data_IF_764361188984
#
_entry.id   IF_764361188984
#
_cell.length_a   1.000
_cell.length_b   1.000
_cell.length_c   1.000
_cell.angle_alpha   90.00
_cell.angle_beta   90.00
_cell.angle_gamma   90.00
#
_symmetry.space_group_name_H-M   'P 1'
#
loop_
_entity.id
_entity.type
_entity.pdbx_description
1 polymer ?
#
# COMPACT_ATOMS: atom_id res chain seq x y z
N UNK A 1 -3.46 31.43 25.77
CA UNK A 1 -3.34 31.55 24.06
C UNK A 1 -5.14 31.40 23.55
N UNK A 2 -5.17 31.85 22.36
CA UNK A 2 -6.68 32.54 22.81
C UNK A 2 -7.56 31.10 22.55
N UNK A 3 -6.54 29.91 21.94
CA UNK A 3 -7.40 28.59 21.79
C UNK A 3 -7.57 27.75 23.09
N UNK A 4 -6.85 28.21 24.25
CA UNK A 4 -7.23 27.84 25.27
C UNK A 4 -8.37 28.41 25.65
N UNK A 5 -8.79 29.88 25.42
CA UNK A 5 -9.80 30.48 25.86
C UNK A 5 -10.41 30.06 24.82
N UNK A 6 -10.83 29.93 23.77
CA UNK A 6 -11.79 29.03 22.80
C UNK A 6 -12.33 27.64 23.51
N UNK A 7 -11.27 26.70 23.81
CA UNK A 7 -11.42 25.30 24.50
C UNK A 7 -12.55 25.28 25.64
N UNK A 8 -11.66 26.62 26.57
CA UNK A 8 -12.50 27.27 28.01
C UNK A 8 -14.44 27.48 27.65
N UNK A 9 -14.63 28.62 26.78
CA UNK A 9 -15.51 29.09 26.33
C UNK A 9 -16.27 27.95 25.69
N UNK A 10 -15.87 27.10 25.67
CA UNK A 10 -16.97 26.27 24.90
C UNK A 10 -17.56 24.99 25.74
N UNK A 11 -16.46 24.85 26.79
CA UNK A 11 -16.82 23.29 28.08
C UNK A 11 -17.92 24.24 29.07
N UNK A 12 -17.29 25.81 29.02
CA UNK A 12 -18.47 26.33 29.97
C UNK A 12 -19.59 26.24 29.28
N UNK A 13 -20.00 26.57 28.61
CA UNK A 13 -21.63 27.36 27.79
C UNK A 13 -22.50 26.30 27.67
N UNK A 14 -21.59 25.22 26.66
CA UNK A 14 -22.57 23.93 26.43
C UNK A 14 -22.71 23.13 27.11
N UNK A 15 -23.32 22.78 28.37
CA UNK A 15 -23.20 22.03 29.43
C UNK A 15 -24.52 21.92 29.98
N UNK A 16 -25.28 20.78 30.78
CA UNK A 16 -26.59 20.83 31.29
C UNK A 16 -27.60 21.67 31.87
N UNK A 17 -26.37 21.92 32.93
CA UNK A 17 -26.48 22.90 33.72
C UNK A 17 -27.39 24.50 33.13
N UNK A 18 -26.35 24.46 31.94
CA UNK A 18 -27.10 25.57 30.88
C UNK A 18 -28.40 25.13 30.00
N UNK A 19 -28.96 24.43 29.75
CA UNK A 19 -30.39 23.85 29.48
C UNK A 19 -29.88 23.26 28.03
N UNK A 20 -28.72 22.80 27.49
CA UNK A 20 -28.05 22.17 26.47
C UNK A 20 -28.16 20.79 26.85
N UNK A 21 -28.25 19.82 25.51
CA UNK A 21 -29.00 18.28 26.04
C UNK A 21 -27.58 17.27 26.61
N UNK A 22 -26.40 17.87 26.80
CA UNK A 22 -24.85 17.51 26.69
C UNK A 22 -23.84 18.12 27.41
N UNK A 23 -23.03 17.34 28.06
CA UNK A 23 -21.90 18.10 28.24
C UNK A 23 -21.36 18.35 26.93
N UNK A 24 -20.75 19.38 26.19
CA UNK A 24 -19.92 19.28 25.33
C UNK A 24 -18.67 18.91 25.64
N UNK A 25 -17.37 18.70 24.71
CA UNK A 25 -16.27 18.71 25.40
C UNK A 25 -15.16 18.76 24.41
N UNK A 26 -14.04 19.19 24.15
CA UNK A 26 -12.89 19.55 23.54
C UNK A 26 -12.43 18.39 23.10
N UNK A 27 -12.82 17.27 22.27
CA UNK A 27 -11.66 15.92 21.76
C UNK A 27 -10.18 16.43 20.94
N UNK A 28 -10.00 16.90 20.44
CA UNK A 28 -8.59 17.26 19.92
C UNK A 28 -9.00 18.85 19.49
N UNK A 29 -7.39 19.80 19.52
CA UNK A 29 -7.50 21.08 18.97
C UNK A 29 -5.52 21.09 18.47
N UNK A 30 -5.53 21.76 17.18
CA UNK A 30 -4.45 21.56 16.09
C UNK A 30 -4.30 23.44 16.08
N UNK A 31 -3.91 24.39 16.99
CA UNK A 31 -3.29 25.68 16.55
C UNK A 31 -4.17 26.39 16.23
N UNK A 32 -5.15 26.28 15.25
CA UNK A 32 -6.17 27.42 14.46
C UNK A 32 -7.47 26.61 14.83
N UNK A 33 -7.58 25.16 15.37
CA UNK A 33 -8.78 24.81 15.10
C UNK A 33 -8.84 23.88 16.28
N UNK A 34 -10.33 24.06 16.87
CA UNK A 34 -10.92 22.82 17.83
C UNK A 34 -12.01 22.14 17.73
N UNK A 35 -11.89 20.99 18.02
CA UNK A 35 -12.74 19.97 17.92
C UNK A 35 -13.61 19.44 18.64
N UNK A 36 -14.70 19.41 18.93
CA UNK A 36 -15.70 19.66 20.18
C UNK A 36 -16.50 18.83 19.94
N UNK A 37 -16.57 17.46 20.73
CA UNK A 37 -17.76 16.63 20.71
C UNK A 37 -18.89 17.24 21.50
N UNK A 38 -20.50 17.34 21.18
CA UNK A 38 -21.59 17.89 21.32
C UNK A 38 -22.25 16.67 22.21
N UNK A 39 -21.84 15.39 21.60
CA UNK A 39 -22.35 14.37 22.21
C UNK A 39 -24.25 14.25 21.74
N UNK A 40 -24.61 14.97 20.59
CA UNK A 40 -25.75 14.75 20.11
C UNK A 40 -25.58 13.32 18.79
N UNK A 41 -26.79 13.22 18.77
CA UNK A 41 -26.50 11.80 17.55
C UNK A 41 -26.39 12.23 16.20
N UNK A 42 -27.58 13.48 16.00
CA UNK A 42 -27.32 13.67 14.12
C UNK A 42 -26.39 14.76 13.96
N UNK A 43 -26.03 14.61 12.90
CA UNK A 43 -25.21 15.41 12.03
C UNK A 43 -25.36 16.82 12.11
N UNK A 44 -27.25 16.94 11.55
CA UNK A 44 -27.98 18.28 11.64
C UNK A 44 -27.86 19.33 12.62
N UNK A 45 -28.34 18.26 13.57
CA UNK A 45 -28.06 19.06 15.35
C UNK A 45 -26.16 19.40 15.79
N UNK A 46 -25.43 18.74 15.30
CA UNK A 46 -24.45 18.79 15.59
C UNK A 46 -23.86 19.94 14.97
N UNK A 47 -23.99 20.02 13.78
CA UNK A 47 -23.80 21.20 12.55
C UNK A 47 -24.71 22.78 13.42
N UNK A 48 -25.97 22.77 13.63
CA UNK A 48 -26.76 23.77 14.06
C UNK A 48 -25.86 24.63 15.55
N UNK A 49 -25.73 23.49 16.68
CA UNK A 49 -24.68 24.12 17.86
C UNK A 49 -23.18 24.25 17.63
N UNK A 50 -22.46 23.87 16.01
CA UNK A 50 -21.31 24.04 15.85
C UNK A 50 -21.20 26.02 15.06
N UNK A 51 -22.39 25.86 14.59
CA UNK A 51 -22.42 27.57 14.50
C UNK A 51 -22.53 28.28 15.03
N UNK A 52 -23.73 28.54 16.07
CA UNK A 52 -24.04 28.77 17.00
C UNK A 52 -22.62 29.28 18.43
N UNK A 53 -22.22 28.46 18.33
CA UNK A 53 -20.74 28.12 18.70
C UNK A 53 -19.67 28.92 18.35
N UNK A 54 -19.43 28.91 17.43
CA UNK A 54 -18.08 29.23 16.13
C UNK A 54 -18.93 30.96 16.70
N UNK A 55 -20.30 31.27 16.54
CA UNK A 55 -20.38 32.86 16.29
C UNK A 55 -20.43 33.40 18.62
N UNK A 56 -20.79 32.53 19.02
CA UNK A 56 -20.50 32.76 20.42
C UNK A 56 -18.94 33.34 20.80
N UNK A 57 -18.03 32.06 20.03
CA UNK A 57 -16.87 32.54 20.19
C UNK A 57 -16.33 33.53 20.07
N UNK A 58 -16.66 34.19 18.79
CA UNK A 58 -15.89 35.03 17.91
C UNK A 58 -16.74 36.39 18.73
N UNK A 59 -17.76 36.44 19.38
CA UNK A 59 -18.24 37.72 20.19
C UNK A 59 -17.37 37.92 21.30
N UNK A 60 -16.74 37.00 21.87
CA UNK A 60 -15.77 37.25 23.27
C UNK A 60 -14.14 37.38 22.50
N UNK A 61 -13.67 37.44 21.20
CA UNK A 61 -12.89 38.38 20.36
C UNK A 61 -12.74 39.52 20.29
N UNK A 62 -11.65 40.68 19.58
CA UNK A 62 -11.63 41.74 19.22
C UNK A 62 -11.41 41.34 17.82
N UNK A 63 -12.51 42.74 16.93
CA UNK A 63 -12.42 42.20 15.16
C UNK A 63 -10.88 42.64 15.31
N UNK A 64 -10.51 42.12 13.58
CA UNK A 64 -11.22 41.31 12.84
C UNK A 64 -10.78 39.69 13.29
N UNK A 65 -10.61 39.14 14.12
CA UNK A 65 -11.03 37.63 14.83
C UNK A 65 -12.40 36.99 14.75
N UNK A 66 -12.34 35.85 13.85
CA UNK A 66 -13.86 35.49 14.03
C UNK A 66 -13.14 33.97 13.69
N UNK A 67 -14.08 33.17 14.25
CA UNK A 67 -14.07 31.75 14.26
C UNK A 67 -15.35 31.31 13.43
N UNK A 68 -15.24 30.80 12.48
CA UNK A 68 -15.55 29.33 11.72
C UNK A 68 -16.02 28.38 11.84
N UNK A 69 -17.17 27.75 11.46
CA UNK A 69 -17.70 26.56 11.48
C UNK A 69 -17.33 26.12 10.24
N UNK A 70 -16.66 24.65 9.96
CA UNK A 70 -16.37 24.34 8.91
C UNK A 70 -16.90 23.14 8.34
N UNK A 71 -16.90 22.35 9.31
CA UNK A 71 -17.31 20.87 9.54
C UNK A 71 -18.15 20.07 10.44
N UNK A 72 -18.61 18.87 10.48
CA UNK A 72 -19.39 17.76 11.14
C UNK A 72 -18.26 16.54 10.80
N UNK A 73 -17.54 15.89 11.83
CA UNK A 73 -17.10 14.34 11.76
C UNK A 73 -17.89 13.26 12.09
N UNK A 74 -18.88 12.17 10.88
CA UNK A 74 -19.36 11.41 11.59
C UNK A 74 -19.18 9.81 10.81
N UNK A 75 -18.49 9.21 11.01
CA UNK A 75 -17.48 8.54 12.34
C UNK A 75 -16.33 9.70 12.12
N UNK A 76 -15.89 9.63 13.54
CA UNK A 76 -14.42 9.77 13.76
C UNK A 76 -13.61 8.96 14.68
N UNK A 77 -12.42 8.77 14.16
CA UNK A 77 -11.48 8.54 14.26
C UNK A 77 -10.08 8.95 14.85
N UNK A 78 -9.87 9.00 15.91
CA UNK A 78 -8.73 9.91 16.40
C UNK A 78 -7.11 9.41 16.81
N UNK A 79 -6.58 9.04 16.40
CA UNK A 79 -5.56 7.87 16.54
C UNK A 79 -4.36 8.59 17.19
N UNK A 80 -3.56 9.63 16.76
CA UNK A 80 -2.66 10.75 17.54
C UNK A 80 -2.93 12.07 17.24
N UNK A 81 -1.92 13.25 17.69
CA UNK A 81 -1.94 14.06 17.26
C UNK A 81 -1.14 14.28 15.54
N UNK A 82 -2.26 15.20 14.79
CA UNK A 82 -1.96 15.25 13.54
C UNK A 82 -2.51 14.17 12.63
N UNK A 83 -3.10 12.88 13.33
CA UNK A 83 -3.30 11.82 12.75
C UNK A 83 -4.83 11.35 13.13
N UNK A 84 -5.55 11.60 11.75
CA UNK A 84 -7.13 11.15 12.48
C UNK A 84 -7.61 10.81 10.99
N UNK A 85 -8.87 10.49 11.03
CA UNK A 85 -9.61 10.00 9.88
C UNK A 85 -11.26 10.32 10.25
N UNK A 86 -11.94 10.41 8.87
CA UNK A 86 -13.15 10.45 9.37
C UNK A 86 -14.11 10.88 7.94
N UNK A 87 -15.35 10.95 8.52
CA UNK A 87 -16.42 11.14 6.98
C UNK A 87 -16.60 12.56 7.21
N UNK A 88 -16.14 13.09 6.14
CA UNK A 88 -16.55 14.49 6.19
C UNK A 88 -17.70 15.22 6.01
N UNK A 89 -18.49 16.39 6.50
CA UNK A 89 -19.51 16.60 6.22
C UNK A 89 -19.89 18.34 6.22
N UNK A 90 -20.18 18.80 5.31
CA UNK A 90 -20.53 20.27 5.27
C UNK A 90 -22.10 19.99 4.96
N UNK A 91 -22.30 19.33 4.77
CA UNK A 91 -24.49 19.55 4.84
C UNK A 91 -24.46 18.04 5.38
N UNK A 92 -25.77 18.51 6.14
CA UNK A 92 -26.58 17.20 7.10
C UNK A 92 -26.75 15.77 6.62
N UNK A 93 -27.04 15.98 5.36
CA UNK A 93 -28.01 14.69 4.52
C UNK A 93 -26.82 13.21 3.97
N UNK A 94 -25.49 13.92 3.48
CA UNK A 94 -24.47 12.81 2.73
C UNK A 94 -23.40 13.38 2.99
N UNK A 95 -22.43 12.85 3.11
CA UNK A 95 -21.15 12.75 3.23
C UNK A 95 -20.16 13.69 2.16
N UNK A 96 -19.16 14.54 2.40
CA UNK A 96 -18.42 14.56 0.81
C UNK A 96 -17.51 14.11 0.62
N UNK A 97 -16.55 13.33 1.43
CA UNK A 97 -15.45 12.30 1.46
C UNK A 97 -14.87 11.76 2.77
N UNK A 98 -14.42 11.17 2.36
CA UNK A 98 -13.42 10.39 3.93
C UNK A 98 -12.22 11.43 3.58
N UNK A 99 -11.92 12.09 5.08
CA UNK A 99 -10.65 13.09 5.09
C UNK A 99 -9.71 12.18 5.95
N UNK A 100 -8.65 12.50 5.70
CA UNK A 100 -7.55 11.51 5.72
C UNK A 100 -6.34 12.53 6.14
N UNK A 101 -6.03 12.55 7.45
CA UNK A 101 -4.54 13.46 8.07
C UNK A 101 -3.80 12.65 8.46
N UNK A 102 -2.52 12.94 7.98
CA UNK A 102 -1.04 12.64 8.52
C UNK A 102 -1.61 10.98 8.53
N UNK A 103 -2.37 10.01 8.18
CA UNK A 103 -2.25 9.12 8.11
C UNK A 103 -1.25 8.13 6.76
N UNK A 104 -1.39 7.03 6.98
CA UNK A 104 -0.53 6.26 6.19
C UNK A 104 -0.58 6.46 4.59
N UNK A 105 -1.94 6.88 4.40
CA UNK A 105 -2.56 7.06 2.86
C UNK A 105 -1.87 8.08 1.95
N UNK A 106 -1.74 9.45 2.86
CA UNK A 106 -1.61 10.74 2.63
C UNK A 106 -0.04 10.56 2.29
N UNK A 107 0.62 9.55 2.74
CA UNK A 107 2.06 9.83 2.83
C UNK A 107 2.80 9.00 2.32
N UNK A 108 3.81 9.61 1.05
CA UNK A 108 4.59 9.47 -0.04
C UNK A 108 6.15 8.38 0.40
N UNK A 109 6.13 8.41 1.38
CA UNK A 109 7.34 7.32 2.01
C UNK A 109 6.64 6.05 2.51
N UNK A 110 5.68 5.66 2.37
CA UNK A 110 5.33 4.37 2.23
C UNK A 110 5.09 3.26 1.04
N UNK A 111 5.12 2.39 0.59
CA UNK A 111 4.46 1.57 -0.42
C UNK A 111 3.46 1.64 -0.57
N UNK A 112 2.60 1.43 -1.69
CA UNK A 112 1.42 1.79 -2.30
C UNK A 112 0.33 0.60 -1.71
N UNK A 113 1.30 -0.64 -1.60
CA UNK A 113 0.32 -1.69 -0.64
C UNK A 113 -0.48 -0.98 0.36
N UNK A 114 0.70 -0.22 1.26
CA UNK A 114 -0.10 0.09 2.58
C UNK A 114 -1.13 1.38 2.67
N UNK A 115 -0.77 2.07 1.51
CA UNK A 115 -1.82 2.83 1.28
C UNK A 115 -3.20 2.88 1.00
N UNK A 116 -3.21 1.61 -0.07
CA UNK A 116 -4.27 0.76 -0.55
C UNK A 116 -5.03 -0.02 0.48
N UNK A 117 -4.14 -0.26 1.20
CA UNK A 117 -4.90 -1.22 2.50
C UNK A 117 -5.20 -0.46 3.19
N UNK A 118 -4.91 0.55 4.11
CA UNK A 118 -5.69 1.27 4.72
C UNK A 118 -6.59 2.05 4.41
N UNK A 119 -6.51 2.54 3.25
CA UNK A 119 -7.96 2.92 2.62
C UNK A 119 -8.94 2.10 2.73
N UNK A 120 -8.34 0.63 1.97
CA UNK A 120 -9.89 0.16 2.37
C UNK A 120 -10.30 -0.69 3.38
N UNK A 121 -9.00 -0.82 4.46
CA UNK A 121 -9.99 -0.85 5.76
C UNK A 121 -10.41 0.18 6.20
N UNK A 122 -10.36 1.69 5.76
CA UNK A 122 -11.05 2.77 6.69
C UNK A 122 -12.22 2.96 5.71
N UNK A 123 -12.27 2.62 4.71
CA UNK A 123 -13.61 2.59 4.14
C UNK A 123 -14.44 1.87 4.44
N UNK A 124 -14.02 0.47 4.88
CA UNK A 124 -15.08 -0.68 5.34
C UNK A 124 -15.41 -0.03 6.57
N UNK A 125 -14.28 0.56 7.68
CA UNK A 125 -14.55 0.67 9.12
C UNK A 125 -15.46 1.89 8.97
N UNK A 126 -15.44 3.40 7.95
CA UNK A 126 -16.32 4.56 8.97
C UNK A 126 -17.48 4.10 7.36
N UNK A 127 -17.35 3.56 6.02
CA UNK A 127 -18.51 4.01 5.63
C UNK A 127 -19.46 3.01 5.57
N UNK A 128 -18.71 1.27 5.37
CA UNK A 128 -19.33 -0.46 5.46
C UNK A 128 -19.89 -0.05 6.75
N UNK A 129 -18.91 0.56 8.32
CA UNK A 129 -19.31 -0.24 9.24
C UNK A 129 -19.56 -1.73 9.59
N UNK A 130 -18.38 -2.29 8.61
CA UNK A 130 -17.91 -3.59 8.56
C UNK A 130 -16.98 -4.04 9.33
N UNK A 131 -16.26 -3.73 10.38
CA UNK A 131 -14.85 -4.90 11.27
C UNK A 131 -14.52 -5.38 10.43
N UNK A 132 -15.14 -6.73 10.57
CA UNK A 132 -15.21 -8.56 10.79
C UNK A 132 -14.98 -8.76 9.19
N UNK A 133 -15.64 -7.57 8.19
CA UNK A 133 -15.15 -7.59 6.65
C UNK A 133 -13.55 -6.76 6.47
N UNK A 134 -13.49 -5.53 7.08
CA UNK A 134 -11.81 -4.66 7.27
C UNK A 134 -10.70 -6.05 7.81
N UNK A 135 -11.17 -6.91 8.77
CA UNK A 135 -10.17 -7.80 9.25
C UNK A 135 -10.25 -9.16 8.05
N UNK A 136 -10.99 -9.26 7.52
CA UNK A 136 -10.82 -10.22 6.64
C UNK A 136 -10.23 -10.12 5.43
N UNK A 137 -10.41 -8.40 4.67
CA UNK A 137 -9.31 -8.07 3.89
C UNK A 137 -8.40 -7.85 4.04
N UNK A 138 -7.78 -7.11 5.51
CA UNK A 138 -6.56 -7.16 5.25
C UNK A 138 -5.75 -8.38 6.07
N UNK A 139 -6.11 -10.00 6.46
CA UNK A 139 -5.76 -11.08 6.72
C UNK A 139 -5.52 -11.34 5.40
N UNK A 140 -6.22 -11.01 4.24
CA UNK A 140 -6.36 -12.14 2.77
C UNK A 140 -5.11 -10.73 2.06
N UNK A 141 -4.90 -9.71 2.25
CA UNK A 141 -3.70 -9.01 1.59
C UNK A 141 -2.68 -9.72 2.49
N UNK A 142 -2.68 -9.54 3.61
CA UNK A 142 -1.24 -10.46 4.25
C UNK A 142 -1.08 -11.68 3.79
N UNK A 143 -1.86 -12.63 3.59
CA UNK A 143 -1.52 -14.09 3.15
C UNK A 143 -0.81 -14.01 1.78
N UNK A 144 -1.60 -12.54 0.77
CA UNK A 144 -1.05 -12.63 -0.50
C UNK A 144 0.58 -11.91 -0.63
N UNK A 145 0.64 -11.55 0.43
CA UNK A 145 2.27 -10.82 0.93
C UNK A 145 3.24 -12.45 0.54
N UNK A 146 2.26 -13.37 1.91
CA UNK A 146 3.56 -13.72 2.64
C UNK A 146 3.16 -14.87 1.64
N UNK A 147 2.58 -15.27 0.23
CA UNK A 147 2.37 -16.22 -0.85
C UNK A 147 2.79 -15.72 -2.36
N UNK A 148 4.01 -14.28 -1.91
CA UNK A 148 4.67 -14.01 -3.21
C UNK A 148 3.25 -13.68 -4.63
N UNK A 149 2.10 -13.43 -3.97
CA UNK A 149 0.45 -12.81 -4.88
C UNK A 149 0.80 -11.25 -4.83
N UNK A 150 1.37 -10.40 -4.43
CA UNK A 150 1.56 -9.10 -4.57
C UNK A 150 2.12 -8.48 -5.47
N UNK A 151 2.01 -7.67 -6.54
CA UNK A 151 2.69 -7.30 -7.24
C UNK A 151 4.18 -6.13 -6.69
N UNK A 152 5.26 -6.29 -7.68
CA UNK A 152 6.25 -5.74 -7.20
C UNK A 152 5.88 -4.10 -6.95
N UNK A 153 4.93 -3.53 -8.47
CA UNK A 153 4.45 -2.37 -8.07
C UNK A 153 4.17 -1.71 -6.78
N UNK A 154 3.08 -2.50 -6.23
CA UNK A 154 2.92 -2.11 -5.07
C UNK A 154 3.82 -2.20 -3.15
N UNK A 155 4.94 -2.83 -3.78
CA UNK A 155 6.47 -3.04 -2.87
C UNK A 155 7.02 -1.86 -3.37
N UNK A 156 7.28 -1.06 -4.13
CA UNK A 156 8.02 0.46 -4.25
C UNK A 156 7.85 1.08 -3.44
N UNK A 157 8.95 1.47 -2.50
CA UNK A 157 9.15 2.65 -2.08
C UNK A 157 10.03 3.27 -2.41
N UNK A 158 9.64 5.00 -2.37
CA UNK A 158 10.22 5.86 -3.09
C UNK A 158 10.89 7.15 -1.95
N UNK A 159 12.16 7.63 -2.06
CA UNK A 159 12.94 8.53 -0.91
C UNK A 159 13.50 9.55 -2.38
N UNK A 160 13.17 11.04 -1.85
CA UNK A 160 14.12 11.85 -2.63
C UNK A 160 15.84 11.70 -2.15
N UNK A 161 16.32 12.42 -3.10
CA UNK A 161 18.03 12.04 -2.83
C UNK A 161 17.95 13.79 -2.50
N UNK A 162 18.01 13.93 -1.37
CA UNK A 162 18.52 15.35 -0.98
C UNK A 162 19.91 16.20 -0.87
N UNK A 163 20.49 14.97 -0.55
CA UNK A 163 22.34 15.48 0.64
C UNK A 163 23.17 14.81 -0.55
N UNK A 164 24.36 15.05 -1.05
CA UNK A 164 25.82 13.99 -0.99
C UNK A 164 26.19 13.65 0.31
N UNK A 165 26.75 12.45 0.15
CA UNK A 165 27.04 11.37 0.63
C UNK A 165 27.62 11.98 1.90
N UNK A 166 28.39 13.01 2.23
CA UNK A 166 29.21 13.82 2.87
C UNK A 166 28.43 14.50 3.87
N UNK A 167 27.00 14.88 3.73
CA UNK A 167 26.37 15.37 4.51
C UNK A 167 25.47 14.27 5.36
N UNK A 168 25.09 12.94 4.68
CA UNK A 168 24.20 12.20 5.53
C UNK A 168 24.92 12.12 6.90
N UNK A 169 24.46 12.40 7.94
CA UNK A 169 24.76 11.70 9.21
C UNK A 169 24.78 10.41 9.87
N UNK A 170 23.68 9.67 8.65
CA UNK A 170 23.61 8.20 8.98
C UNK A 170 23.36 7.50 7.67
N UNK A 171 23.28 6.19 7.59
CA UNK A 171 23.42 5.68 6.21
C UNK A 171 21.86 5.36 5.78
N UNK A 172 21.79 5.70 4.89
CA UNK A 172 20.21 5.37 4.46
C UNK A 172 20.03 4.42 3.06
N UNK A 173 18.67 3.88 3.25
CA UNK A 173 18.64 2.59 1.90
C UNK A 173 19.03 3.07 0.62
N UNK A 174 18.16 4.58 0.40
CA UNK A 174 18.33 4.64 -1.02
C UNK A 174 19.75 5.69 -1.42
N UNK A 175 20.40 6.10 -0.24
CA UNK A 175 21.46 6.57 -0.74
C UNK A 175 22.43 5.14 -1.19
N UNK A 176 22.63 4.13 -0.30
CA UNK A 176 23.45 2.88 -0.71
C UNK A 176 22.80 2.20 -1.92
N UNK A 177 21.46 2.31 -2.30
CA UNK A 177 21.09 2.21 -3.70
C UNK A 177 21.67 3.09 -4.93
N UNK A 178 21.84 4.28 -4.53
CA UNK A 178 22.51 4.95 -5.37
C UNK A 178 23.50 4.95 -6.21
N UNK A 179 24.24 4.60 -4.73
CA UNK A 179 25.76 4.61 -5.37
C UNK A 179 26.03 2.97 -5.72
N UNK A 180 24.93 1.84 -5.56
CA UNK A 180 24.96 0.42 -6.36
C UNK A 180 24.85 0.13 -7.34
N UNK A 181 23.88 1.48 -8.16
CA UNK A 181 23.26 1.94 -9.31
C UNK A 181 24.35 2.55 -10.40
N UNK A 182 24.95 3.37 -9.43
CA UNK A 182 26.00 4.22 -10.40
C UNK A 182 27.54 3.09 -10.06
N UNK A 183 27.67 2.71 -9.41
CA UNK A 183 28.99 1.50 -9.71
C UNK A 183 28.34 0.61 -10.91
N UNK A 184 27.37 -0.19 -10.86
CA UNK A 184 26.58 -1.23 -11.92
C UNK A 184 26.77 -0.25 -12.99
N UNK A 185 26.23 0.51 -13.22
CA UNK A 185 26.19 1.42 -14.42
C UNK A 185 25.64 2.95 -14.31
N UNK A 186 26.60 4.06 -14.64
CA UNK A 186 26.63 5.38 -14.09
C UNK A 186 25.62 5.94 -15.42
N UNK A 187 25.20 5.48 -16.20
CA UNK A 187 24.35 5.80 -16.84
C UNK A 187 22.75 5.76 -16.35
N UNK A 188 22.63 5.34 -15.64
CA UNK A 188 21.34 4.92 -15.23
C UNK A 188 21.06 5.46 -13.55
N UNK A 189 21.77 5.68 -13.07
CA UNK A 189 22.10 5.96 -11.42
C UNK A 189 20.91 7.57 -11.41
N UNK A 190 20.54 7.51 -10.43
CA UNK A 190 19.85 8.64 -9.84
C UNK A 190 20.64 9.89 -9.67
N UNK A 191 20.02 11.09 -9.84
CA UNK A 191 21.25 12.45 -9.50
C UNK A 191 19.89 13.00 -8.65
N UNK A 192 21.01 13.82 -7.94
CA UNK A 192 20.75 14.50 -6.83
C UNK A 192 18.94 15.50 -7.04
N UNK A 193 18.03 15.31 -6.31
CA UNK A 193 17.03 15.71 -6.40
C UNK A 193 15.77 15.02 -7.25
N UNK A 194 16.54 13.69 -7.35
CA UNK A 194 15.59 12.54 -7.99
C UNK A 194 15.09 11.72 -6.87
N UNK A 195 14.02 11.13 -7.40
CA UNK A 195 13.32 10.11 -6.42
C UNK A 195 13.84 8.61 -6.78
N UNK A 196 14.89 8.20 -5.50
CA UNK A 196 14.88 6.82 -6.28
C UNK A 196 13.91 5.86 -5.49
N UNK A 197 13.35 5.02 -6.65
CA UNK A 197 12.69 4.00 -6.29
C UNK A 197 13.63 2.42 -6.01
N UNK A 198 12.90 2.03 -4.52
CA UNK A 198 13.53 0.71 -4.33
C UNK A 198 12.56 -0.40 -3.51
N UNK A 199 12.84 -1.91 -3.19
CA UNK A 199 12.10 -2.74 -2.43
C UNK A 199 13.58 -3.42 -2.10
N UNK A 200 12.87 -3.65 -0.69
CA UNK A 200 13.62 -4.17 -0.11
C UNK A 200 13.78 -6.29 -0.36
N UNK A 201 15.43 -6.56 -0.26
CA UNK A 201 15.36 -8.09 -0.96
C UNK A 201 15.34 -8.57 0.41
N UNK A 202 14.78 -9.77 0.45
CA UNK A 202 15.47 -10.93 1.51
C UNK A 202 17.01 -10.96 1.56
N UNK A 203 17.54 -11.11 2.81
CA UNK A 203 18.85 -11.39 3.64
C UNK A 203 19.18 -12.13 4.75
N UNK A 204 20.07 -12.32 4.84
CA UNK A 204 20.54 -12.76 6.13
C UNK A 204 19.84 -11.98 7.82
N UNK A 205 19.09 -12.49 8.39
CA UNK A 205 18.47 -12.21 9.73
C UNK A 205 18.89 -10.29 10.71
N UNK A 206 20.09 -10.19 10.63
CA UNK A 206 21.10 -9.34 11.09
C UNK A 206 21.66 -8.07 9.88
N UNK A 207 21.10 -8.63 8.68
CA UNK A 207 21.57 -7.57 7.20
C UNK A 207 20.84 -6.77 7.77
N UNK A 208 21.36 -5.15 7.75
CA UNK A 208 20.80 -3.58 8.15
C UNK A 208 19.87 -3.37 6.78
N UNK A 209 18.95 -3.09 7.00
CA UNK A 209 18.06 -2.74 5.94
C UNK A 209 18.17 -1.32 4.51
N UNK A 210 19.23 -0.88 4.97
CA UNK A 210 20.19 0.02 4.12
C UNK A 210 20.94 -1.09 3.26
N UNK A 211 20.82 -2.23 3.46
CA UNK A 211 22.22 -2.88 2.20
C UNK A 211 21.03 -3.83 1.65
N UNK A 212 19.62 -3.81 2.12
CA UNK A 212 18.84 -5.01 1.53
C UNK A 212 18.02 -4.45 0.53
N UNK A 213 18.38 -2.69 0.25
CA UNK A 213 17.60 -1.87 -0.60
C UNK A 213 18.00 -2.60 -2.29
N UNK A 214 17.60 -2.73 -3.19
CA UNK A 214 17.51 -2.77 -4.32
C UNK A 214 16.65 -1.98 -5.30
N UNK A 215 17.03 -2.23 -6.63
CA UNK A 215 16.46 -1.44 -7.91
C UNK A 215 15.30 -2.49 -8.00
N UNK A 216 14.28 -1.89 -8.38
CA UNK A 216 12.82 -3.22 -8.38
C UNK A 216 13.31 -3.83 -10.07
N UNK A 217 13.52 -3.01 -11.16
CA UNK A 217 14.11 -3.93 -12.30
C UNK A 217 15.15 -4.80 -12.29
N UNK A 218 16.05 -4.21 -11.18
CA UNK A 218 17.00 -5.50 -11.30
C UNK A 218 16.88 -6.35 -10.38
N UNK A 219 15.45 -6.62 -9.86
CA UNK A 219 15.13 -7.51 -8.62
C UNK A 219 14.31 -8.03 -9.80
N UNK A 220 13.49 -7.72 -10.44
CA UNK A 220 12.49 -8.11 -11.98
C UNK A 220 13.25 -8.90 -12.65
N UNK A 221 14.51 -8.39 -12.95
CA UNK A 221 14.78 -9.39 -13.94
C UNK A 221 15.71 -10.58 -13.36
N UNK A 222 16.59 -10.49 -12.28
CA UNK A 222 16.98 -11.65 -11.53
C UNK A 222 16.17 -12.39 -10.88
N UNK A 223 15.22 -12.32 -10.80
CA UNK A 223 14.41 -13.19 -9.33
C UNK A 223 14.62 -12.81 -8.15
N UNK A 224 15.32 -11.71 -7.42
CA UNK A 224 15.90 -11.42 -6.27
C UNK A 224 14.24 -11.75 -5.16
N UNK A 225 14.36 -12.80 -4.19
CA UNK A 225 13.17 -12.48 -3.36
C UNK A 225 13.12 -11.43 -2.43
N UNK A 226 12.11 -11.25 -2.59
CA UNK A 226 11.41 -9.81 -1.40
C UNK A 226 11.48 -10.00 0.30
N UNK A 227 11.85 -9.68 0.54
CA UNK A 227 11.46 -9.61 2.30
C UNK A 227 10.41 -9.33 2.60
N UNK A 228 9.43 -10.32 2.38
CA UNK A 228 8.07 -10.18 2.81
C UNK A 228 7.54 -10.11 4.41
N UNK A 229 8.82 -10.43 5.62
CA UNK A 229 8.76 -10.36 6.54
C UNK A 229 9.00 -8.67 6.98
N UNK A 230 9.88 -8.19 6.23
CA UNK A 230 9.89 -7.01 6.39
C UNK A 230 8.95 -5.48 6.39
N UNK A 231 7.99 -6.10 5.39
CA UNK A 231 6.80 -5.29 4.66
C UNK A 231 5.71 -5.83 5.80
N UNK A 232 5.76 -7.32 6.68
CA UNK A 232 4.72 -7.09 6.79
C UNK A 232 4.90 -6.61 8.54
N UNK A 233 6.08 -6.41 9.14
CA UNK A 233 6.51 -5.96 10.31
C UNK A 233 6.74 -4.39 10.51
N UNK A 234 6.98 -4.14 9.24
CA UNK A 234 7.94 -2.77 9.26
C UNK A 234 6.97 -1.30 8.66
N UNK A 235 5.99 -2.10 7.59
CA UNK A 235 5.12 -1.62 6.95
C UNK A 235 3.88 -1.66 6.90
N UNK A 236 3.09 -2.79 7.70
CA UNK A 236 1.76 -3.08 7.90
C UNK A 236 1.33 -3.15 8.74
N UNK A 237 2.41 -4.20 9.84
CA UNK A 237 1.79 -4.00 10.98
C UNK A 237 1.79 -2.70 11.94
N UNK A 238 2.04 -1.94 12.06
CA UNK A 238 1.98 -0.66 12.57
C UNK A 238 1.02 0.56 12.20
N UNK A 239 0.98 0.32 11.04
CA UNK A 239 -0.55 1.05 10.55
C UNK A 239 -1.63 0.52 11.12
N UNK A 240 -1.65 -0.62 10.50
CA UNK A 240 -2.64 -2.01 10.74
C UNK A 240 -3.24 -1.57 12.34
N UNK A 241 -2.40 -1.79 13.28
CA UNK A 241 -2.93 -1.76 14.49
C UNK A 241 -3.33 -0.48 15.20
N UNK A 242 -2.87 0.59 14.73
CA UNK A 242 -2.89 1.55 14.95
C UNK A 242 -4.62 2.26 14.18
N UNK A 243 -5.53 1.83 13.73
CA UNK A 243 -6.29 2.01 13.25
C UNK A 243 -7.34 0.95 13.79
N UNK A 244 -6.69 -0.29 14.16
CA UNK A 244 -7.54 -1.34 14.45
C UNK A 244 -7.98 -1.53 16.43
N UNK A 245 -6.55 -1.39 16.81
CA UNK A 245 -6.80 -1.05 18.36
C UNK A 245 -7.94 -0.34 18.96
N UNK A 246 -8.30 1.11 18.82
CA UNK A 246 -9.19 1.53 18.84
C UNK A 246 -10.50 0.95 18.84
N UNK A 247 -11.03 -0.19 17.82
CA UNK A 247 -12.06 -0.51 17.53
C UNK A 247 -12.48 -1.83 18.16
N UNK A 248 -11.11 -2.53 17.82
CA UNK A 248 -11.30 -4.19 18.43
C UNK A 248 -10.39 -4.14 19.96
N UNK A 249 -9.67 -3.22 20.39
CA UNK A 249 -8.71 -3.47 21.70
C UNK A 249 -7.82 -4.35 21.83
N UNK A 250 -7.28 -5.00 22.48
CA UNK A 250 -6.18 -5.31 22.92
C UNK A 250 -5.54 -6.58 21.85
N UNK A 251 -6.82 -7.12 21.34
CA UNK A 251 -6.89 -8.68 20.58
C UNK A 251 -6.51 -8.28 19.13
N UNK A 252 -6.10 -6.79 18.93
CA UNK A 252 -6.39 -6.72 17.57
C UNK A 252 -5.01 -7.27 16.79
N UNK A 253 -4.21 -6.85 17.31
CA UNK A 253 -2.91 -8.15 17.23
C UNK A 253 -2.70 -9.43 17.25
N UNK A 254 -3.37 -10.21 17.83
CA UNK A 254 -3.43 -11.79 17.77
C UNK A 254 -4.06 -11.84 17.04
N UNK A 255 -5.56 -11.12 16.20
CA UNK A 255 -6.37 -10.91 15.26
C UNK A 255 -6.07 -11.15 13.64
N UNK A 256 -4.86 -10.06 13.61
CA UNK A 256 -4.44 -9.54 12.85
C UNK A 256 -3.43 -10.30 11.71
N UNK A 257 -2.46 -10.30 12.57
CA UNK A 257 -1.19 -11.12 12.73
C UNK A 257 -0.70 -12.28 12.71
N UNK A 258 -1.60 -12.86 13.83
CA UNK A 258 -1.55 -14.43 14.27
C UNK A 258 -2.64 -15.07 13.44
N UNK A 259 -2.46 -16.04 12.97
CA UNK A 259 -3.61 -16.86 12.50
C UNK A 259 -3.01 -17.67 11.34
N UNK A 260 -3.62 -19.06 10.69
CA UNK A 260 -3.60 -19.55 9.00
C UNK A 260 -3.18 -18.58 8.03
N UNK A 261 -3.44 -17.45 7.73
CA UNK A 261 -2.54 -16.84 6.75
C UNK A 261 -1.75 -16.45 6.79
N UNK A 262 -1.06 -16.44 7.75
CA UNK A 262 0.34 -16.25 8.01
C UNK A 262 1.55 -17.36 7.89
N UNK A 263 0.95 -18.39 8.30
CA UNK A 263 1.91 -20.04 8.40
C UNK A 263 2.14 -20.41 6.73
N UNK A 264 1.62 -19.95 6.00
CA UNK A 264 2.19 -20.64 4.60
C UNK A 264 3.19 -19.38 4.03
N UNK A 265 4.00 -19.93 3.49
CA UNK A 265 5.26 -18.60 3.39
C UNK A 265 5.56 -19.29 1.90
N UNK A 266 5.69 -18.56 0.81
CA UNK A 266 6.12 -19.06 -0.80
C UNK A 266 7.29 -17.99 -0.62
N UNK A 267 8.54 -18.72 -0.84
CA UNK A 267 9.94 -17.79 -1.62
C UNK A 267 10.64 -18.55 -2.48
N UNK A 268 10.63 -17.65 -3.61
CA UNK A 268 11.38 -17.52 -4.75
C UNK A 268 12.76 -17.84 -4.37
N UNK A 269 12.93 -18.39 -5.82
CA UNK A 269 14.94 -18.81 -5.95
C UNK A 269 15.27 -17.59 -6.89
N UNK A 270 16.36 -17.01 -6.09
CA UNK A 270 16.96 -16.18 -6.77
C UNK A 270 18.14 -16.78 -8.18
N UNK A 271 17.87 -15.99 -9.19
CA UNK A 271 18.73 -16.50 -10.27
C UNK A 271 20.55 -16.03 -9.96
N UNK A 272 20.73 -15.19 -9.22
CA UNK A 272 21.83 -14.97 -8.98
C UNK A 272 22.19 -15.41 -6.97
N UNK A 273 23.62 -15.69 -7.76
CA UNK A 273 24.13 -16.84 -6.45
C UNK A 273 24.98 -17.59 -6.66
N UNK A 274 26.71 -17.61 -5.85
CA UNK A 274 27.03 -18.97 -6.14
C UNK A 274 26.78 -20.05 -6.03
N UNK A 275 25.79 -20.34 -5.41
CA UNK A 275 25.06 -22.00 -5.23
C UNK A 275 24.13 -21.90 -6.64
N UNK A 276 23.78 -20.97 -7.16
CA UNK A 276 22.63 -21.02 -8.00
C UNK A 276 23.56 -21.64 -9.59
N UNK A 277 24.55 -20.92 -9.46
CA UNK A 277 25.32 -21.51 -10.63
C UNK A 277 25.07 -23.20 -10.95
N UNK A 278 25.49 -23.73 -9.81
CA UNK A 278 25.99 -25.28 -9.53
C UNK A 278 24.66 -25.77 -9.55
N UNK A 279 23.17 -25.42 -9.14
CA UNK A 279 22.06 -25.89 -8.94
C UNK A 279 21.20 -26.40 -10.69
N UNK A 280 20.96 -28.03 -10.40
CA UNK A 280 20.72 -28.30 -11.79
C UNK A 280 18.95 -28.06 -12.15
N UNK A 281 18.07 -27.51 -13.05
CA UNK A 281 16.56 -27.18 -12.62
C UNK A 281 16.08 -28.66 -13.06
N UNK A 282 15.33 -29.27 -12.22
CA UNK A 282 13.98 -30.26 -12.74
C UNK A 282 13.02 -29.63 -12.98
N UNK A 283 12.51 -30.59 -14.10
CA UNK A 283 11.13 -30.28 -14.27
C UNK A 283 10.57 -30.59 -13.90
N UNK A 284 9.19 -30.27 -13.16
CA UNK A 284 7.96 -30.07 -12.74
C UNK A 284 6.83 -30.65 -13.41
N UNK A 285 6.02 -31.06 -12.41
CA UNK A 285 4.36 -31.58 -13.30
C UNK A 285 3.74 -29.83 -12.99
N UNK A 286 3.22 -29.74 -14.31
CA UNK A 286 2.54 -28.34 -14.01
C UNK A 286 0.70 -28.60 -13.02
N UNK A 287 0.51 -29.60 -12.69
CA UNK A 287 -0.76 -30.21 -12.23
C UNK A 287 -0.39 -30.44 -10.71
N UNK A 288 0.01 -30.86 -10.20
CA UNK A 288 0.52 -31.49 -8.80
C UNK A 288 2.06 -30.83 -8.34
N UNK A 289 2.89 -30.32 -8.98
CA UNK A 289 4.07 -29.96 -9.22
C UNK A 289 5.37 -31.17 -8.52
N UNK A 290 5.11 -32.42 -8.69
CA UNK A 290 5.48 -33.34 -8.73
C UNK A 290 7.01 -33.46 -9.55
N UNK A 291 8.22 -34.14 -9.06
CA UNK A 291 9.57 -34.06 -9.97
C UNK A 291 9.13 -34.67 -10.91
N UNK A 292 9.20 -34.51 -12.17
CA UNK A 292 9.46 -35.22 -13.38
C UNK A 292 10.54 -35.99 -13.73
N UNK A 293 10.34 -37.47 -14.65
CA UNK A 293 11.41 -38.13 -14.43
C UNK A 293 12.44 -37.66 -15.92
N UNK A 294 11.31 -37.11 -17.13
CA UNK A 294 12.26 -36.79 -18.55
C UNK A 294 12.05 -35.35 -18.48
N UNK A 295 12.64 -34.86 -19.41
CA UNK A 295 12.80 -33.58 -19.28
C UNK A 295 11.90 -33.16 -20.63
N UNK A 296 10.88 -32.10 -21.10
CA UNK A 296 10.25 -32.01 -22.28
C UNK A 296 8.57 -32.39 -21.45
N UNK A 297 8.06 -32.99 -20.94
CA UNK A 297 7.01 -33.44 -20.02
C UNK A 297 6.08 -32.39 -19.27
N UNK A 298 5.18 -32.07 -19.80
CA UNK A 298 4.41 -30.85 -19.25
C UNK A 298 3.89 -31.54 -17.54
N UNK A 299 3.48 -32.46 -17.69
CA UNK A 299 2.36 -33.37 -16.68
C UNK A 299 3.33 -35.08 -16.46
N UNK A 300 3.03 -35.44 -14.57
CA UNK A 300 3.10 -36.65 -14.37
C UNK A 300 1.90 -37.43 -15.08
N UNK A 301 2.53 -38.73 -14.96
CA UNK A 301 1.35 -39.80 -15.60
C UNK A 301 0.21 -39.82 -14.51
N UNK A 302 0.17 -38.95 -13.48
CA UNK A 302 -1.04 -38.82 -12.61
C UNK A 302 -1.71 -38.13 -12.96
N UNK A 303 -1.20 -36.83 -13.67
CA UNK A 303 -1.99 -36.03 -14.26
C UNK A 303 -2.36 -35.85 -15.37
N UNK A 304 -1.44 -36.78 -16.15
CA UNK A 304 -2.23 -37.26 -17.52
C UNK A 304 -3.62 -37.29 -17.88
N UNK A 305 -4.58 -37.97 -17.12
CA UNK A 305 -6.13 -37.67 -17.34
C UNK A 305 -6.89 -36.65 -17.68
N UNK A 306 -5.90 -35.33 -16.88
CA UNK A 306 -6.58 -34.10 -16.66
C UNK A 306 -5.96 -33.38 -17.57
N UNK A 307 -4.50 -33.74 -18.52
CA UNK A 307 -4.01 -32.77 -19.43
C UNK A 307 -5.01 -31.91 -20.13
N UNK A 308 -5.76 -32.06 -20.54
CA UNK A 308 -6.64 -31.23 -21.32
C UNK A 308 -7.37 -29.67 -20.39
N UNK A 309 -7.62 -30.43 -19.89
CA UNK A 309 -7.83 -29.56 -18.44
C UNK A 309 -7.48 -28.38 -17.48
N UNK A 310 -6.01 -29.04 -17.33
CA UNK A 310 -4.84 -28.23 -17.14
C UNK A 310 -3.90 -27.47 -18.09
N UNK A 311 -4.41 -27.89 -19.69
CA UNK A 311 -4.05 -26.71 -20.71
C UNK A 311 -4.68 -25.95 -20.93
N UNK A 312 -5.96 -25.93 -20.71
CA UNK A 312 -7.22 -25.02 -20.87
C UNK A 312 -6.74 -24.10 -19.83
N UNK A 313 -6.43 -24.58 -18.69
CA UNK A 313 -6.38 -22.91 -17.13
C UNK A 313 -4.95 -22.85 -18.01
N UNK A 314 -4.08 -23.29 -18.07
CA UNK A 314 -2.57 -22.45 -18.33
C UNK A 314 -3.06 -21.89 -19.62
N UNK A 315 -3.66 -21.71 -21.04
CA UNK A 315 -3.63 -21.09 -21.72
C UNK A 315 -4.59 -19.89 -21.69
N UNK A 316 -5.54 -19.93 -20.71
CA UNK A 316 -6.81 -18.82 -20.27
C UNK A 316 -5.87 -17.83 -19.20
N UNK A 317 -4.30 -18.16 -18.80
CA UNK A 317 -3.39 -17.24 -18.06
C UNK A 317 -2.94 -16.73 -19.17
N UNK A 318 -1.97 -17.27 -19.73
CA UNK A 318 -1.89 -17.05 -21.52
C UNK A 318 -2.24 -15.75 -21.97
N UNK A 319 -3.56 -16.14 -22.28
CA UNK A 319 -4.61 -15.17 -23.05
C UNK A 319 -4.73 -13.66 -21.68
N UNK A 320 -4.89 -13.85 -20.87
CA UNK A 320 -5.21 -13.00 -19.75
C UNK A 320 -3.81 -11.96 -20.04
N UNK A 321 -2.47 -12.56 -19.79
CA UNK A 321 -1.39 -11.75 -19.64
C UNK A 321 -0.94 -11.19 -20.99
N UNK A 322 -1.39 -11.68 -22.17
CA UNK A 322 -1.25 -11.19 -23.62
C UNK A 322 -2.16 -9.73 -23.69
N UNK A 323 -3.61 -10.16 -22.94
CA UNK A 323 -4.52 -8.93 -22.97
C UNK A 323 -4.31 -7.72 -22.06
N UNK A 324 -3.24 -8.05 -20.90
CA UNK A 324 -2.52 -7.43 -20.20
C UNK A 324 -1.21 -6.45 -21.00
N UNK A 325 -0.48 -7.52 -21.62
CA UNK A 325 0.58 -6.55 -22.32
C UNK A 325 0.13 -5.83 -23.32
N UNK A 326 -0.61 -5.96 -24.31
CA UNK A 326 -0.98 -5.22 -25.07
C UNK A 326 -1.56 -3.84 -24.78
N UNK A 327 -2.23 -3.64 -23.75
CA UNK A 327 -3.12 -2.85 -23.00
C UNK A 327 -2.38 -1.53 -22.50
N UNK A 328 -1.35 -2.13 -21.78
CA UNK A 328 -0.42 -1.92 -20.98
C UNK A 328 1.15 -0.98 -22.08
N UNK A 329 1.65 -1.77 -22.93
CA UNK A 329 2.39 -1.26 -24.02
C UNK A 329 1.34 -0.10 -24.82
N UNK A 330 0.35 -0.56 -25.58
CA UNK A 330 -0.13 0.63 -26.54
C UNK A 330 -0.31 1.65 -25.50
N UNK A 331 -1.27 1.86 -24.24
CA UNK A 331 -0.47 3.02 -23.39
C UNK A 331 0.29 4.20 -23.34
N UNK A 332 1.53 2.87 -23.00
CA UNK A 332 2.48 3.74 -23.14
C UNK A 332 2.71 4.43 -24.52
N UNK A 333 2.55 3.79 -25.51
CA UNK A 333 2.40 4.37 -27.05
C UNK A 333 1.74 5.90 -27.19
N UNK A 334 1.03 5.95 -26.05
CA UNK A 334 -0.30 7.08 -26.64
C UNK A 334 0.49 8.43 -25.41
N UNK A 335 0.89 7.72 -24.44
CA UNK A 335 1.28 8.86 -23.42
C UNK A 335 2.71 9.38 -23.98
N UNK A 336 3.28 8.25 -25.06
CA UNK A 336 4.60 8.99 -25.68
C UNK A 336 4.32 10.10 -26.96
N UNK A 337 2.98 9.83 -27.53
CA UNK A 337 2.80 10.59 -28.66
C UNK A 337 3.24 10.12 -30.22
N UNK A 338 4.13 8.78 -30.05
CA UNK A 338 4.09 8.47 -30.96
C UNK A 338 3.90 7.00 -30.89
N UNK A 339 3.38 6.46 -32.59
CA UNK A 339 3.25 4.62 -32.88
C UNK A 339 4.31 4.42 -33.60
N UNK A 340 5.10 4.85 -33.71
CA UNK A 340 6.23 4.47 -34.96
C UNK A 340 7.96 4.34 -34.57
N UNK A 341 8.10 5.30 -33.37
CA UNK A 341 9.11 5.18 -32.29
C UNK A 341 8.71 4.42 -31.16
N UNK A 342 10.55 4.02 -30.74
CA UNK A 342 10.40 2.84 -29.54
C UNK A 342 10.08 3.48 -28.03
N UNK A 343 9.43 2.90 -27.29
CA UNK A 343 9.18 3.68 -25.98
C UNK A 343 10.23 3.40 -25.13
N UNK A 344 11.07 4.63 -25.37
CA UNK A 344 12.33 5.05 -24.00
C UNK A 344 12.04 5.77 -22.93
N UNK A 345 10.90 5.11 -22.28
CA UNK A 345 10.01 6.13 -20.83
C UNK A 345 10.63 5.18 -20.11
N UNK A 346 11.86 5.95 -18.98
CA UNK A 346 12.09 5.50 -17.58
C UNK A 346 11.61 6.05 -16.57
N UNK A 347 10.42 7.09 -16.48
CA UNK A 347 9.76 7.51 -15.10
C UNK A 347 9.06 6.84 -14.13
N UNK A 348 10.00 6.70 -13.23
CA UNK A 348 9.68 5.88 -11.63
C UNK A 348 8.82 5.72 -11.11
N UNK A 349 8.11 6.95 -11.25
CA UNK A 349 6.88 7.69 -10.86
C UNK A 349 5.27 6.93 -11.77
N UNK A 350 5.70 6.59 -12.38
CA UNK A 350 4.58 6.06 -13.28
C UNK A 350 3.95 4.58 -12.71
N UNK A 351 3.10 4.33 -13.08
CA UNK A 351 2.55 3.16 -12.40
C UNK A 351 2.61 2.30 -13.37
N UNK A 352 2.44 2.66 -14.62
CA UNK A 352 2.55 1.51 -15.89
C UNK A 352 3.53 0.94 -15.47
N UNK A 353 4.98 1.89 -15.26
CA UNK A 353 6.22 2.20 -15.86
C UNK A 353 6.63 0.51 -15.55
N UNK A 354 6.43 -0.48 -14.08
CA UNK A 354 6.67 -1.17 -13.18
C UNK A 354 5.75 -2.66 -14.00
N UNK A 355 4.61 -2.04 -14.04
CA UNK A 355 3.95 -3.07 -14.67
C UNK A 355 4.29 -4.11 -15.89
N UNK A 356 4.37 -2.69 -16.79
CA UNK A 356 4.91 -3.22 -18.00
C UNK A 356 5.80 -4.33 -18.33
N UNK A 357 7.23 -4.18 -17.45
CA UNK A 357 8.48 -4.98 -17.13
C UNK A 357 8.06 -6.18 -16.61
N UNK A 358 7.38 -6.10 -15.53
CA UNK A 358 6.90 -7.38 -14.99
C UNK A 358 5.67 -8.76 -15.97
N UNK A 359 5.02 -7.86 -16.25
CA UNK A 359 4.18 -8.17 -17.59
C UNK A 359 4.34 -8.65 -19.04
N UNK A 360 5.59 -7.69 -19.39
CA UNK A 360 6.57 -8.78 -20.45
C UNK A 360 6.96 -10.11 -19.58
N UNK A 361 7.45 -9.98 -18.57
CA UNK A 361 8.59 -11.22 -17.97
C UNK A 361 7.24 -12.40 -17.90
N UNK A 362 5.96 -11.72 -17.19
CA UNK A 362 5.25 -13.26 -16.42
C UNK A 362 4.80 -13.67 -17.92
N UNK A 363 4.50 -13.37 -19.38
CA UNK A 363 4.11 -13.97 -20.82
C UNK A 363 5.01 -14.13 -21.03
N UNK A 364 6.18 -14.00 -20.63
CA UNK A 364 7.51 -14.52 -21.19
C UNK A 364 7.56 -16.09 -20.41
N UNK A 365 7.74 -16.45 -19.29
CA UNK A 365 7.55 -17.35 -18.67
C UNK A 365 6.36 -18.33 -18.81
N UNK A 366 5.09 -17.81 -19.32
CA UNK A 366 4.06 -18.70 -19.40
C UNK A 366 4.09 -19.25 -20.62
N UNK A 367 4.77 -18.35 -21.48
CA UNK A 367 4.91 -19.35 -22.95
C UNK A 367 5.88 -20.54 -22.90
N UNK A 368 6.36 -20.49 -22.51
CA UNK A 368 7.71 -21.38 -21.68
C UNK A 368 6.59 -22.81 -21.55
N UNK A 369 5.73 -22.14 -20.50
CA UNK A 369 5.02 -23.53 -19.82
C UNK A 369 4.08 -24.00 -21.00
N UNK A 370 3.45 -23.31 -21.80
CA UNK A 370 2.25 -23.42 -22.80
C UNK A 370 3.62 -24.51 -23.36
N UNK A 371 4.72 -24.17 -24.26
CA UNK A 371 5.45 -25.20 -24.74
C UNK A 371 6.07 -26.16 -24.64
N UNK A 372 5.89 -26.80 -22.91
CA UNK A 372 5.81 -27.68 -22.75
C UNK A 372 5.00 -28.98 -23.03
N UNK A 373 3.47 -28.63 -23.74
CA UNK A 373 2.13 -29.49 -24.34
C UNK A 373 2.44 -29.03 -25.50
N UNK A 374 3.64 -29.79 -26.47
CA UNK A 374 4.17 -29.29 -27.91
C UNK A 374 3.74 -28.35 -28.02
N UNK A 375 4.08 -28.10 -29.91
CA UNK A 375 4.06 -27.30 -30.76
C UNK A 375 2.26 -27.74 -31.48
N UNK A 376 1.46 -26.79 -31.50
CA UNK A 376 0.18 -26.84 -32.16
C UNK A 376 -0.23 -26.83 -33.50
N UNK A 377 1.63 -26.45 -34.47
CA UNK A 377 2.06 -26.13 -35.38
C UNK A 377 2.20 -26.93 -36.18
N UNK A 378 1.29 -28.50 -36.59
CA UNK A 378 1.43 -29.57 -37.21
C UNK A 378 0.06 -29.76 -37.45
N UNK A 379 -0.15 -28.64 -37.83
CA UNK A 379 -1.63 -29.12 -39.07
C UNK A 379 -1.47 -29.03 -40.62
#
# INVERSE_FOLDING_TARGET
MMIEKTKELVEKKYITENGYPHNAKVIYGDTDSVMVNFGVKTVKEAMELGREAATYVSSHFEKPICLEFEKVYYPYLLINKKRYAGLYFTKPEIHDKMDCKGIETVRRDNCPLVANLINTCLEKLLIDRDPKGATEYAKQTIADLLCNRIDISQLVITKELTKTDKEYAAKQAHVELAHRMKKRDPGSAPNLGDRVPYVIIAASKKTAAYLKSEDPIYVLENNIPIDTQYYLDNQISKPLLRIFEPILGEKAESILLCGDHTRSKIVVTSKIGALTAFTKKKATCVGCRSLLDREGEAVCAHCKPKESEIYQTEIAYLNSFEEKFARLWTECQRCQGSLHEEVLCTSRDCPIFYMRKKVQKDLGDQEKVIKRFGSVMNW
#
